data_IF_254983850482
#
_entry.id   IF_254983850482
#
_cell.length_a   1.000
_cell.length_b   1.000
_cell.length_c   1.000
_cell.angle_alpha   90.00
_cell.angle_beta   90.00
_cell.angle_gamma   90.00
#
_symmetry.space_group_name_H-M   'P 1'
#
loop_
_entity.id
_entity.type
_entity.pdbx_description
1 polymer ?
#
# COMPACT_ATOMS: atom_id res chain seq x y z
N UNK A 1 -8.86 3.00 9.57
CA UNK A 1 -9.24 4.15 9.21
C UNK A 1 -9.82 5.20 9.72
N UNK A 2 -11.03 4.61 10.21
CA UNK A 2 -11.73 5.36 11.38
C UNK A 2 -10.83 6.37 12.70
N UNK A 3 -10.01 5.60 13.25
CA UNK A 3 -8.67 5.82 14.37
C UNK A 3 -7.44 6.94 13.83
N UNK A 4 -7.67 6.89 12.67
CA UNK A 4 -6.74 7.92 11.80
C UNK A 4 -7.73 9.19 11.45
N UNK A 5 -9.10 9.32 11.31
CA UNK A 5 -10.09 10.40 11.66
C UNK A 5 -10.16 10.95 12.51
N UNK A 6 -10.44 9.99 13.37
CA UNK A 6 -10.48 10.58 15.04
C UNK A 6 -9.11 11.76 15.36
N UNK A 7 -8.05 10.81 15.13
CA UNK A 7 -6.55 11.78 15.48
C UNK A 7 -6.14 12.81 14.74
N UNK A 8 -7.24 12.90 13.40
CA UNK A 8 -7.34 13.98 12.51
C UNK A 8 -8.04 15.71 13.44
N UNK A 9 -9.05 14.87 13.97
CA UNK A 9 -9.85 15.84 14.53
C UNK A 9 -9.48 15.91 15.82
N UNK A 10 -9.25 15.69 16.82
CA UNK A 10 -8.64 15.62 18.04
C UNK A 10 -7.58 16.99 17.52
N UNK A 11 -6.49 16.63 16.95
CA UNK A 11 -5.06 17.37 16.69
C UNK A 11 -5.20 18.68 15.66
N UNK A 12 -6.80 18.64 15.31
CA UNK A 12 -7.09 19.80 14.52
C UNK A 12 -7.90 20.94 15.57
N UNK A 13 -8.48 20.64 16.71
CA UNK A 13 -9.24 21.21 17.69
C UNK A 13 -7.61 21.88 18.49
N UNK A 14 -6.89 20.24 19.62
CA UNK A 14 -5.77 21.10 20.09
C UNK A 14 -4.79 22.21 19.65
N UNK A 15 -4.75 21.80 18.22
CA UNK A 15 -4.09 23.63 17.25
C UNK A 15 -4.75 24.61 17.32
N UNK A 16 -6.12 24.26 17.81
CA UNK A 16 -6.66 25.63 17.41
C UNK A 16 -6.93 26.31 16.49
N UNK A 17 -6.73 24.90 14.98
CA UNK A 17 -6.97 25.71 13.59
C UNK A 17 -7.58 26.44 13.15
N UNK A 18 -7.64 27.15 12.49
CA UNK A 18 -8.40 28.20 11.65
C UNK A 18 -9.50 27.34 10.90
N UNK A 19 -10.86 27.93 10.42
CA UNK A 19 -11.35 27.09 9.53
C UNK A 19 -11.19 27.11 8.43
N UNK A 20 -9.88 28.32 7.72
CA UNK A 20 -9.19 27.92 6.39
C UNK A 20 -8.30 26.36 6.89
N UNK A 21 -7.60 26.43 8.00
CA UNK A 21 -7.19 25.37 8.12
C UNK A 21 -7.43 24.04 8.32
N UNK A 22 -8.76 24.08 9.01
CA UNK A 22 -9.14 22.76 8.88
C UNK A 22 -9.94 22.36 7.62
N UNK A 23 -10.08 23.22 6.96
CA UNK A 23 -10.80 22.90 5.45
C UNK A 23 -9.87 22.19 4.86
N UNK A 24 -8.48 23.11 4.66
CA UNK A 24 -6.95 22.59 3.93
C UNK A 24 -7.12 20.90 4.05
N UNK A 25 -7.07 20.90 5.89
CA UNK A 25 -6.77 19.12 6.72
C UNK A 25 -7.72 18.48 6.08
N UNK A 26 -9.22 18.76 5.94
CA UNK A 26 -10.42 18.16 5.58
C UNK A 26 -10.46 17.63 3.76
N UNK A 27 -9.53 18.46 3.25
CA UNK A 27 -9.04 18.45 1.41
C UNK A 27 -7.93 17.22 1.62
N UNK A 28 -7.21 17.42 2.51
CA UNK A 28 -5.49 16.86 2.43
C UNK A 28 -5.94 15.22 2.59
N UNK A 29 -7.23 14.60 3.54
CA UNK A 29 -7.09 13.78 4.38
C UNK A 29 -8.42 12.88 3.22
N UNK A 30 -9.38 13.65 2.49
CA UNK A 30 -10.14 13.22 1.25
C UNK A 30 -9.78 12.69 0.48
N UNK A 31 -8.16 13.40 -0.12
CA UNK A 31 -7.49 13.65 -1.42
C UNK A 31 -6.99 12.33 -1.23
N UNK A 32 -6.26 11.89 0.09
CA UNK A 32 -5.07 11.03 0.62
C UNK A 32 -6.17 9.53 0.55
N UNK A 33 -7.15 9.31 0.80
CA UNK A 33 -8.27 8.07 0.93
C UNK A 33 -8.58 7.97 -0.38
N UNK A 34 -9.33 9.00 -1.02
CA UNK A 34 -10.11 9.19 -2.60
C UNK A 34 -8.98 8.37 -3.43
N UNK A 35 -8.26 9.28 -3.67
CA UNK A 35 -7.06 9.14 -4.92
C UNK A 35 -6.56 7.80 -4.70
N UNK A 36 -5.86 7.37 -3.86
CA UNK A 36 -5.61 5.71 -3.77
C UNK A 36 -6.46 4.73 -4.14
N UNK A 37 -7.26 5.08 -3.61
CA UNK A 37 -9.01 4.21 -3.97
C UNK A 37 -9.08 4.15 -5.24
N UNK A 38 -9.44 5.39 -5.92
CA UNK A 38 -9.32 5.39 -7.06
C UNK A 38 -8.23 4.70 -8.14
N UNK A 39 -7.08 4.96 -7.90
CA UNK A 39 -5.93 4.73 -8.61
C UNK A 39 -6.44 3.04 -8.35
N UNK A 40 -6.52 1.90 -7.28
CA UNK A 40 -6.85 0.80 -7.13
C UNK A 40 -7.70 0.79 -8.18
N UNK A 41 -8.96 1.11 -8.03
CA UNK A 41 -9.66 0.43 -8.98
C UNK A 41 -9.55 0.55 -10.64
N UNK A 42 -9.00 1.86 -10.74
CA UNK A 42 -8.54 1.73 -12.15
C UNK A 42 -7.11 0.99 -12.58
N UNK A 43 -6.65 0.50 -11.80
CA UNK A 43 -5.35 -0.07 -12.04
C UNK A 43 -6.08 -1.82 -11.97
N UNK A 44 -7.54 -2.42 -11.35
CA UNK A 44 -7.94 -3.78 -12.09
C UNK A 44 -8.91 -3.09 -12.87
N UNK A 45 -9.50 -2.55 -13.00
CA UNK A 45 -10.17 -2.32 -14.22
C UNK A 45 -9.17 -2.61 -14.99
N UNK A 46 -7.95 -2.11 -15.47
CA UNK A 46 -7.33 -2.72 -16.63
C UNK A 46 -6.73 -3.56 -16.65
N UNK A 47 -7.21 -4.97 -15.62
CA UNK A 47 -7.02 -6.52 -15.80
C UNK A 47 -5.50 -6.20 -14.68
N UNK A 48 -4.89 -5.36 -14.20
CA UNK A 48 -3.63 -5.24 -13.44
C UNK A 48 -4.42 -6.18 -11.88
N UNK A 49 -3.42 -6.30 -11.03
CA UNK A 49 -3.66 -6.30 -9.51
C UNK A 49 -2.67 -4.94 -8.80
N UNK A 50 -3.72 -5.42 -7.42
CA UNK A 50 -3.08 -3.95 -6.59
C UNK A 50 -2.20 -4.62 -5.72
N UNK A 51 -0.81 -4.03 -6.24
CA UNK A 51 0.03 -4.14 -5.13
C UNK A 51 0.83 -3.01 -4.44
N UNK A 52 2.14 -3.22 -3.64
CA UNK A 52 3.32 -2.52 -3.06
C UNK A 52 4.37 -2.78 -3.78
N UNK A 53 4.84 -2.00 -4.18
CA UNK A 53 6.53 -2.23 -4.70
C UNK A 53 7.20 -2.12 -3.43
N UNK A 54 8.28 -2.77 -3.14
CA UNK A 54 9.71 -2.73 -2.21
C UNK A 54 11.22 -3.19 -2.42
N UNK A 55 11.68 -2.32 -2.07
CA UNK A 55 13.13 -2.24 -2.31
C UNK A 55 13.92 -2.33 -1.30
N UNK A 56 14.45 -3.72 -1.29
CA UNK A 56 15.14 -4.06 0.15
C UNK A 56 16.72 -3.92 -0.01
N UNK A 57 17.71 -3.65 1.09
CA UNK A 57 19.00 -4.49 0.52
C UNK A 57 19.32 -5.24 1.83
N UNK A 58 20.28 -6.54 1.29
CA UNK A 58 20.80 -7.72 2.01
C UNK A 58 21.88 -7.41 2.33
N UNK A 59 22.63 -8.16 3.26
CA UNK A 59 24.04 -8.43 3.31
C UNK A 59 24.68 -9.85 2.69
N UNK A 60 23.60 -10.82 2.69
CA UNK A 60 24.40 -11.88 1.57
C UNK A 60 23.18 -12.34 1.24
N UNK A 61 23.04 -13.02 -0.16
CA UNK A 61 21.99 -13.78 -0.72
C UNK A 61 21.44 -15.04 -0.11
N UNK A 62 21.86 -15.63 1.22
CA UNK A 62 21.43 -16.61 2.00
C UNK A 62 20.36 -15.94 3.02
N UNK A 63 20.38 -14.87 3.20
CA UNK A 63 19.40 -13.80 4.61
C UNK A 63 18.23 -13.68 3.44
N UNK A 64 18.79 -12.94 1.94
CA UNK A 64 17.79 -12.72 0.89
C UNK A 64 16.55 -13.78 1.16
N UNK A 65 17.31 -15.47 1.01
CA UNK A 65 16.59 -16.43 0.54
C UNK A 65 15.69 -16.35 1.77
N UNK A 66 16.39 -16.84 2.66
CA UNK A 66 15.50 -16.76 4.68
C UNK A 66 14.35 -15.72 4.35
N UNK A 67 14.43 -14.54 4.06
CA UNK A 67 13.68 -13.58 4.26
C UNK A 67 13.02 -13.73 2.70
N UNK A 68 12.70 -14.31 1.68
CA UNK A 68 11.74 -15.17 0.68
C UNK A 68 11.06 -15.88 1.43
N UNK A 69 11.80 -17.29 2.03
CA UNK A 69 10.66 -18.27 2.88
C UNK A 69 10.27 -17.93 3.74
N UNK A 70 10.15 -16.74 4.46
CA UNK A 70 9.67 -15.88 5.61
C UNK A 70 8.31 -15.16 5.31
N UNK A 71 8.42 -14.82 3.76
CA UNK A 71 7.22 -14.39 3.45
C UNK A 71 6.07 -15.21 2.76
N UNK A 72 6.66 -16.33 2.22
CA UNK A 72 5.77 -17.23 1.71
C UNK A 72 5.36 -17.79 3.09
N UNK A 73 5.79 -18.22 4.27
CA UNK A 73 5.31 -18.76 5.38
C UNK A 73 4.41 -18.28 6.13
N UNK A 74 4.44 -16.40 5.70
CA UNK A 74 3.29 -15.73 6.58
C UNK A 74 2.46 -15.53 5.56
N UNK A 75 1.88 -16.66 4.25
CA UNK A 75 0.88 -15.98 3.41
C UNK A 75 0.80 -14.93 2.57
N UNK A 76 2.51 -14.33 2.55
CA UNK A 76 2.13 -13.14 1.82
C UNK A 76 2.46 -13.49 0.38
N UNK A 77 1.15 -13.28 -0.88
CA UNK A 77 1.58 -13.07 -2.12
C UNK A 77 2.63 -12.11 -2.64
N UNK A 78 4.09 -12.33 -3.21
CA UNK A 78 4.56 -11.68 -3.70
C UNK A 78 5.31 -12.01 -4.67
N UNK A 79 5.96 -11.20 -5.65
CA UNK A 79 5.96 -11.08 -6.74
C UNK A 79 7.98 -10.94 -6.97
N UNK A 80 8.83 -11.47 -6.88
CA UNK A 80 10.06 -11.19 -6.82
C UNK A 80 10.94 -10.95 -8.27
N UNK A 81 11.96 -9.88 -8.20
CA UNK A 81 12.81 -9.77 -9.51
C UNK A 81 14.04 -10.55 -9.30
N UNK A 82 14.80 -10.85 -9.89
CA UNK A 82 16.01 -11.13 -9.62
C UNK A 82 17.11 -10.17 -8.91
N UNK A 83 17.74 -10.86 -8.39
CA UNK A 83 18.45 -9.90 -7.04
C UNK A 83 19.69 -9.85 -7.98
N UNK A 84 20.13 -8.50 -7.70
CA UNK A 84 21.56 -7.87 -8.18
C UNK A 84 22.35 -6.98 -7.27
N UNK A 85 23.44 -7.17 -7.37
CA UNK A 85 24.61 -6.18 -6.26
C UNK A 85 24.65 -5.10 -6.88
N UNK A 86 24.39 -3.85 -5.57
CA UNK A 86 24.99 -2.76 -5.71
C UNK A 86 25.29 -2.01 -4.37
N UNK A 87 26.79 -1.34 -4.58
CA UNK A 87 27.04 -0.63 -3.08
C UNK A 87 27.33 -1.55 -1.81
N UNK A 88 27.60 -2.54 -2.12
CA UNK A 88 28.10 -3.65 -1.12
C UNK A 88 26.82 -4.53 -0.45
N UNK A 89 25.66 -4.45 -1.24
CA UNK A 89 24.43 -5.01 -0.61
C UNK A 89 24.30 -5.85 -1.65
N UNK A 90 23.06 -6.91 -1.84
CA UNK A 90 22.08 -7.83 -2.55
C UNK A 90 20.94 -6.60 -2.44
N UNK A 91 20.49 -6.41 -3.92
CA UNK A 91 19.32 -5.84 -3.32
C UNK A 91 18.32 -6.43 -3.85
N UNK A 92 17.07 -6.69 -3.80
CA UNK A 92 16.27 -7.04 -3.82
C UNK A 92 15.20 -5.89 -4.17
N UNK A 93 13.83 -6.37 -5.18
CA UNK A 93 12.77 -5.75 -5.70
C UNK A 93 11.83 -6.72 -5.60
N UNK A 94 10.59 -6.01 -5.75
CA UNK A 94 9.75 -6.79 -5.22
C UNK A 94 7.92 -6.15 -5.17
N UNK A 95 7.15 -7.15 -5.41
CA UNK A 95 5.44 -6.76 -5.41
C UNK A 95 4.93 -7.65 -4.38
N UNK A 96 4.49 -7.42 -3.67
CA UNK A 96 3.33 -7.54 -2.36
C UNK A 96 2.36 -7.57 -3.23
N UNK A 97 1.55 -8.38 -3.58
CA UNK A 97 0.11 -8.40 -4.31
C UNK A 97 -1.33 -8.30 -3.25
N UNK A 98 -1.89 -7.62 -3.07
CA UNK A 98 -2.87 -7.52 -2.29
C UNK A 98 -3.72 -8.39 -2.76
N UNK A 99 -4.41 -9.33 -2.68
CA UNK A 99 -5.17 -10.53 -3.08
C UNK A 99 -6.63 -9.78 -2.89
N UNK A 100 -6.62 -9.57 -1.42
CA UNK A 100 -8.09 -9.41 -0.94
C UNK A 100 -8.73 -8.19 -1.84
N UNK A 101 -7.67 -7.07 -1.91
CA UNK A 101 -8.23 -5.87 -2.19
C UNK A 101 -8.73 -5.97 -3.86
N UNK A 102 -7.81 -6.42 -4.59
CA UNK A 102 -8.21 -6.81 -6.47
C UNK A 102 -9.22 -7.47 -6.20
N UNK A 103 -9.68 -8.66 -5.50
CA UNK A 103 -10.49 -9.63 -5.51
C UNK A 103 -12.01 -8.71 -5.41
N UNK A 104 -11.99 -7.90 -4.38
CA UNK A 104 -12.91 -6.89 -3.48
C UNK A 104 -13.66 -6.40 -4.95
N UNK A 105 -12.49 -5.53 -5.29
CA UNK A 105 -12.50 -4.27 -6.27
C UNK A 105 -13.29 -5.25 -7.35
N UNK A 106 -12.57 -6.81 -8.47
CA UNK A 106 -13.27 -6.79 -9.43
C UNK A 106 -14.51 -7.17 -9.45
N UNK A 107 -14.72 -7.89 -7.43
CA UNK A 107 -16.10 -8.10 -7.26
C UNK A 107 -17.31 -7.34 -7.68
N UNK A 108 -16.94 -6.08 -7.15
CA UNK A 108 -17.89 -4.74 -7.28
C UNK A 108 -17.72 -4.24 -8.51
N UNK A 109 -16.99 -4.21 -9.52
CA UNK A 109 -16.75 -3.78 -10.97
C UNK A 109 -17.36 -5.44 -11.63
N UNK A 110 -17.87 -6.06 -11.46
CA UNK A 110 -18.30 -7.13 -12.25
C UNK A 110 -20.26 -7.08 -11.80
N UNK A 111 -20.42 -5.51 -11.61
CA UNK A 111 -21.65 -5.54 -10.99
C UNK A 111 -22.27 -6.14 -9.86
N UNK A 112 -21.52 -7.10 -8.91
CA UNK A 112 -21.66 -8.26 -8.09
C UNK A 112 -22.15 -7.24 -6.48
N UNK A 113 -23.26 -7.76 -6.10
CA UNK A 113 -23.44 -6.89 -4.56
C UNK A 113 -22.44 -6.74 -3.31
N UNK A 114 -22.28 -5.80 -2.67
CA UNK A 114 -21.81 -5.70 -1.41
C UNK A 114 -21.90 -6.83 -0.50
#
# INVERSE_FOLDING_TARGET
MLSRIVREGFQSFEFNESDRETEKRCERLGKAILKSMVESIKEVSEGKKVAENHRLRFKSLEVLELFKMQLKKMGVEAEFSDAFYEDGHYILEFRRIMVSTTDKITHLLKGNLW
#
